data_IF_734308902187
#
_entry.id   IF_734308902187
#
_cell.length_a   1.000
_cell.length_b   1.000
_cell.length_c   1.000
_cell.angle_alpha   90.00
_cell.angle_beta   90.00
_cell.angle_gamma   90.00
#
_symmetry.space_group_name_H-M   'P 1'
#
loop_
_entity.id
_entity.type
_entity.pdbx_description
1 polymer ?
#
# COMPACT_ATOMS: atom_id res chain seq x y z
N UNK A 1 10.28 -27.85 5.83
CA UNK A 1 9.49 -27.39 4.84
C UNK A 1 9.99 -25.86 5.38
N UNK A 2 10.32 -25.14 4.70
CA UNK A 2 11.45 -23.38 5.60
C UNK A 2 10.03 -22.66 5.36
N UNK A 3 10.22 -22.25 5.93
CA UNK A 3 8.85 -21.06 6.08
C UNK A 3 9.57 -20.10 5.08
N UNK A 4 10.37 -19.60 4.76
CA UNK A 4 11.10 -18.96 4.12
C UNK A 4 10.95 -19.02 2.50
N UNK A 5 10.65 -20.33 2.49
CA UNK A 5 9.92 -20.62 0.38
C UNK A 5 8.90 -20.48 0.56
N UNK A 6 7.76 -20.31 1.30
CA UNK A 6 6.34 -20.54 1.73
C UNK A 6 6.01 -18.89 0.64
N UNK A 7 6.87 -17.97 1.74
CA UNK A 7 6.21 -16.16 1.00
C UNK A 7 6.66 -15.93 -0.01
N UNK A 8 7.69 -17.08 -1.11
CA UNK A 8 7.71 -16.76 -2.23
C UNK A 8 7.32 -16.93 -3.31
N UNK A 9 5.69 -17.18 -2.93
CA UNK A 9 4.89 -17.98 -4.01
C UNK A 9 3.21 -17.22 -4.24
N UNK A 10 3.77 -16.18 -3.50
CA UNK A 10 2.30 -15.30 -3.73
C UNK A 10 2.31 -14.78 -5.41
N UNK A 11 1.18 -15.59 -6.19
CA UNK A 11 1.15 -15.45 -7.60
C UNK A 11 0.13 -14.08 -7.18
N UNK A 12 0.67 -12.67 -7.71
CA UNK A 12 -0.60 -11.64 -8.25
C UNK A 12 -0.61 -12.14 -9.88
N UNK A 13 -1.80 -12.68 -10.09
CA UNK A 13 -2.49 -11.98 -11.74
C UNK A 13 -3.37 -10.81 -11.81
N UNK A 14 -2.53 -10.01 -12.49
CA UNK A 14 -3.29 -8.58 -13.11
C UNK A 14 -3.66 -7.83 -11.92
N UNK A 15 -4.58 -6.42 -11.72
CA UNK A 15 -4.71 -5.61 -11.17
C UNK A 15 -3.81 -4.52 -11.23
N UNK A 16 -4.03 -2.93 -11.21
CA UNK A 16 -3.22 -2.06 -10.81
C UNK A 16 -3.57 -0.85 -10.27
N UNK A 17 -2.25 -0.13 -9.28
CA UNK A 17 -2.39 0.84 -8.65
C UNK A 17 -2.04 1.95 -9.16
N UNK A 18 -2.11 2.98 -8.42
CA UNK A 18 -1.62 4.59 -8.44
C UNK A 18 -0.28 4.56 -8.57
N UNK A 19 0.93 4.72 -9.34
CA UNK A 19 2.28 5.05 -8.46
C UNK A 19 2.05 5.79 -7.31
N UNK A 20 1.15 6.65 -6.93
CA UNK A 20 1.94 7.08 -6.01
C UNK A 20 1.84 6.20 -4.63
N UNK A 21 1.53 5.40 -4.48
CA UNK A 21 1.88 4.11 -3.57
C UNK A 21 2.68 3.53 -3.67
N UNK A 22 3.79 3.04 -4.67
CA UNK A 22 4.81 2.51 -5.13
C UNK A 22 5.57 3.65 -4.45
N UNK A 23 5.38 5.10 -5.27
CA UNK A 23 6.36 6.20 -4.63
C UNK A 23 6.69 6.59 -3.20
N UNK A 24 5.10 6.59 -2.76
CA UNK A 24 5.49 6.19 -0.93
C UNK A 24 6.19 5.60 -0.26
N UNK A 25 6.23 3.82 -0.75
CA UNK A 25 7.04 3.22 -1.02
C UNK A 25 8.39 3.24 -0.40
N UNK A 26 8.91 3.97 -1.58
CA UNK A 26 10.22 4.37 -2.33
C UNK A 26 11.17 5.40 -1.27
N UNK A 27 9.94 6.12 -0.87
CA UNK A 27 10.10 7.27 0.27
C UNK A 27 10.66 7.35 1.68
N UNK A 28 9.59 6.14 2.24
CA UNK A 28 9.88 5.27 3.54
C UNK A 28 11.24 4.65 3.09
N UNK A 29 11.29 3.97 2.39
CA UNK A 29 13.06 3.34 2.54
C UNK A 29 13.90 4.20 2.15
N UNK A 30 13.70 5.16 1.29
CA UNK A 30 14.99 6.30 1.46
C UNK A 30 15.06 7.31 2.90
N UNK A 31 14.26 7.46 3.47
CA UNK A 31 14.26 8.04 4.63
C UNK A 31 14.70 7.41 5.84
N UNK A 32 13.66 5.76 5.47
CA UNK A 32 13.96 5.18 6.87
C UNK A 32 15.43 4.65 6.79
N UNK A 33 15.92 4.15 6.04
CA UNK A 33 17.32 3.84 5.82
C UNK A 33 18.77 4.66 4.64
N UNK A 34 17.95 4.58 3.70
CA UNK A 34 19.16 5.67 2.86
C UNK A 34 18.72 5.22 1.37
N UNK A 35 19.35 6.89 0.49
CA UNK A 35 18.91 6.46 -0.88
C UNK A 35 19.91 4.94 -1.45
N UNK A 36 21.17 5.00 -0.83
CA UNK A 36 21.59 3.81 -1.38
C UNK A 36 20.85 2.46 -1.11
N UNK A 37 20.66 2.06 -0.11
CA UNK A 37 20.13 1.20 0.33
C UNK A 37 18.15 1.08 -0.81
N UNK A 38 17.89 2.00 -0.89
CA UNK A 38 16.74 2.11 -2.02
C UNK A 38 17.02 1.68 -3.24
N UNK A 39 18.67 2.34 -3.66
CA UNK A 39 18.91 2.13 -5.09
C UNK A 39 19.75 0.37 -5.24
N UNK A 40 19.95 -0.23 -4.06
CA UNK A 40 20.43 -1.52 -3.60
C UNK A 40 19.23 -2.61 -4.03
N UNK A 41 18.09 -2.47 -3.51
CA UNK A 41 17.31 -2.85 -3.20
C UNK A 41 16.28 -2.99 -4.84
N UNK A 42 16.11 -2.00 -5.27
CA UNK A 42 15.38 -1.60 -6.70
C UNK A 42 16.64 -2.28 -7.46
N UNK A 43 17.59 -2.17 -7.63
CA UNK A 43 18.63 -3.22 -8.68
C UNK A 43 18.35 -5.18 -8.45
N UNK A 44 18.19 -5.35 -6.75
CA UNK A 44 17.75 -6.69 -6.53
C UNK A 44 16.41 -7.59 -6.97
N UNK A 45 15.50 -6.23 -7.96
CA UNK A 45 14.36 -6.57 -8.34
C UNK A 45 14.35 -7.10 -9.92
N UNK A 46 13.37 -8.06 -10.50
CA UNK A 46 13.26 -8.54 -11.83
C UNK A 46 13.46 -7.29 -12.50
N UNK A 47 13.95 -7.24 -13.75
CA UNK A 47 14.21 -6.42 -14.42
C UNK A 47 13.21 -5.18 -14.90
N UNK A 48 11.87 -6.00 -15.56
CA UNK A 48 11.02 -5.20 -15.64
C UNK A 48 9.96 -4.39 -14.34
N UNK A 49 10.22 -5.46 -13.35
CA UNK A 49 9.43 -4.51 -12.13
C UNK A 49 10.64 -3.27 -11.93
N UNK A 50 11.83 -3.67 -12.07
CA UNK A 50 12.83 -2.20 -11.43
C UNK A 50 12.39 -0.85 -12.39
N UNK A 51 12.55 -1.74 -13.68
CA UNK A 51 11.90 -0.48 -14.30
C UNK A 51 10.82 0.52 -14.64
N UNK A 52 9.66 -0.40 -14.01
CA UNK A 52 8.33 0.33 -13.94
C UNK A 52 8.53 0.88 -13.23
N UNK A 53 9.18 0.52 -12.01
CA UNK A 53 8.93 1.57 -10.70
C UNK A 53 10.05 2.76 -10.80
N UNK A 54 11.14 2.64 -11.52
CA UNK A 54 12.04 3.58 -11.36
C UNK A 54 11.20 4.59 -12.40
N UNK A 55 10.68 4.37 -13.17
CA UNK A 55 9.62 5.57 -14.55
C UNK A 55 8.42 5.52 -13.79
N UNK A 56 7.29 5.35 -12.72
CA UNK A 56 6.28 5.43 -12.78
C UNK A 56 6.00 6.96 -12.05
N UNK A 57 4.99 7.74 -12.55
CA UNK A 57 4.45 8.89 -11.80
C UNK A 57 3.22 8.51 -10.87
N UNK A 58 3.16 9.35 -9.99
CA UNK A 58 2.22 9.60 -8.91
C UNK A 58 1.23 9.09 -9.26
N UNK A 59 0.26 10.00 -10.58
CA UNK A 59 -0.72 9.90 -10.96
C UNK A 59 -0.89 8.43 -12.22
N UNK A 60 0.27 8.28 -12.70
CA UNK A 60 0.16 6.75 -13.89
C UNK A 60 -0.39 5.65 -12.71
N UNK A 61 -0.87 4.61 -13.55
CA UNK A 61 -1.30 3.03 -13.38
C UNK A 61 0.41 2.12 -12.96
N UNK A 62 0.33 1.81 -12.26
CA UNK A 62 1.77 0.43 -12.00
C UNK A 62 1.07 -0.98 -12.01
N UNK A 63 1.37 -1.75 -12.37
CA UNK A 63 1.30 -3.34 -11.86
C UNK A 63 0.92 -3.48 -10.84
N UNK A 64 0.15 -4.16 -10.12
CA UNK A 64 0.28 -4.54 -8.40
C UNK A 64 1.09 -5.42 -8.37
N UNK A 65 1.69 -6.54 -8.76
CA UNK A 65 2.89 -7.05 -9.10
C UNK A 65 4.01 -6.32 -8.72
N UNK A 66 4.02 -5.49 -9.40
CA UNK A 66 5.35 -4.36 -8.74
C UNK A 66 5.26 -3.99 -7.15
N UNK A 67 4.17 -3.56 -6.96
CA UNK A 67 3.63 -3.27 -5.99
C UNK A 67 4.22 -4.26 -4.99
N UNK A 68 3.56 -5.56 -4.80
CA UNK A 68 4.46 -6.33 -4.00
C UNK A 68 5.07 -7.21 -4.13
N UNK A 69 5.87 -6.89 -4.83
CA UNK A 69 7.55 -7.48 -5.45
C UNK A 69 8.45 -6.57 -4.77
N UNK A 70 7.67 -5.24 -4.73
CA UNK A 70 8.93 -4.52 -3.48
C UNK A 70 8.44 -4.67 -2.66
N UNK A 71 7.38 -4.75 -1.99
CA UNK A 71 6.91 -5.08 -0.38
C UNK A 71 7.96 -6.09 0.06
N UNK A 72 7.67 -7.49 -0.62
CA UNK A 72 7.97 -8.54 -0.40
C UNK A 72 10.43 -8.28 -0.17
N UNK A 73 10.67 -7.70 -1.19
CA UNK A 73 11.63 -7.20 -0.89
C UNK A 73 12.18 -6.75 0.10
N UNK A 74 11.39 -5.38 0.51
CA UNK A 74 11.66 -4.85 2.02
C UNK A 74 11.11 -5.70 2.93
N UNK A 75 10.43 -6.42 3.14
CA UNK A 75 10.00 -7.18 4.08
C UNK A 75 11.39 -8.36 4.23
N UNK A 76 11.50 -9.64 2.98
CA UNK A 76 12.89 -9.82 3.32
C UNK A 76 14.12 -9.59 3.70
N UNK A 77 14.25 -8.46 3.56
CA UNK A 77 15.73 -7.26 3.42
C UNK A 77 15.09 -6.87 5.25
N UNK A 78 14.65 -6.72 5.47
CA UNK A 78 14.35 -5.60 6.78
C UNK A 78 13.20 -6.39 8.20
N UNK A 79 12.86 -7.67 7.30
CA UNK A 79 11.85 -8.09 7.99
C UNK A 79 10.47 -7.41 8.11
N UNK A 80 9.39 -8.76 8.22
CA UNK A 80 7.87 -8.57 8.04
C UNK A 80 7.21 -7.34 8.64
N UNK A 81 7.68 -6.86 9.95
CA UNK A 81 7.54 -6.03 10.87
C UNK A 81 7.60 -4.59 10.43
N UNK A 82 7.86 -4.55 9.93
CA UNK A 82 8.66 -3.08 8.82
C UNK A 82 7.58 -2.59 7.99
N UNK A 83 6.50 -3.87 7.32
CA UNK A 83 5.08 -3.43 6.43
C UNK A 83 4.48 -2.51 7.54
N UNK A 84 4.31 -2.85 8.23
CA UNK A 84 3.01 -1.99 9.43
C UNK A 84 4.00 -0.73 9.33
N UNK A 85 4.57 -0.32 9.20
CA UNK A 85 5.40 1.11 9.79
C UNK A 85 5.28 1.76 8.05
N UNK A 86 5.94 1.14 7.35
CA UNK A 86 5.33 1.39 5.86
C UNK A 86 4.54 1.66 5.39
N UNK A 87 2.84 1.47 5.78
CA UNK A 87 1.84 1.38 5.59
C UNK A 87 1.38 2.45 6.90
N UNK A 88 1.84 2.99 7.88
CA UNK A 88 1.60 4.02 8.57
C UNK A 88 2.52 5.28 8.17
N UNK A 89 3.61 5.50 7.29
CA UNK A 89 4.30 5.96 6.33
C UNK A 89 3.71 6.53 5.34
N UNK A 90 2.98 5.31 4.58
CA UNK A 90 1.93 5.90 3.27
C UNK A 90 1.03 6.20 3.77
N UNK A 91 0.07 6.03 4.46
CA UNK A 91 -1.28 6.37 5.02
C UNK A 91 -1.12 8.20 5.38
N UNK A 92 0.07 8.05 6.50
CA UNK A 92 0.57 9.66 6.78
C UNK A 92 0.15 10.73 5.27
N UNK A 93 0.88 10.37 4.68
CA UNK A 93 1.81 11.10 3.26
C UNK A 93 0.25 10.97 2.67
N UNK A 94 -0.37 9.84 2.84
CA UNK A 94 -2.35 10.26 1.67
C UNK A 94 -2.99 11.19 2.38
N UNK A 95 -2.78 10.80 3.78
CA UNK A 95 -3.56 11.76 5.09
C UNK A 95 -3.32 13.46 4.87
N UNK A 96 -2.17 13.37 4.70
CA UNK A 96 -1.61 15.15 4.45
C UNK A 96 -1.83 15.53 2.56
N UNK A 97 -1.90 15.16 2.30
CA UNK A 97 -2.08 14.93 0.43
C UNK A 97 -3.76 14.89 -0.12
N UNK A 98 -4.29 13.77 -0.71
CA UNK A 98 -5.17 13.60 -1.34
C UNK A 98 -6.15 13.25 -0.41
N UNK A 99 -6.08 13.05 1.03
CA UNK A 99 -7.06 12.91 1.76
C UNK A 99 -6.95 14.29 2.70
N UNK A 100 -6.37 15.47 2.50
CA UNK A 100 -6.45 16.62 3.47
C UNK A 100 -7.62 17.19 3.45
N UNK A 101 -8.47 17.59 2.73
CA UNK A 101 -9.62 18.11 2.51
C UNK A 101 -10.55 17.55 3.52
N UNK A 102 -10.94 16.44 3.74
CA UNK A 102 -11.52 15.37 4.64
C UNK A 102 -11.57 15.57 6.02
N UNK A 103 -10.03 15.86 6.46
CA UNK A 103 -9.74 15.82 7.48
C UNK A 103 -10.42 16.35 8.75
N UNK A 104 -11.08 17.48 8.52
CA UNK A 104 -11.63 17.72 9.13
C UNK A 104 -13.69 17.57 9.31
N UNK A 105 -13.91 16.33 8.67
CA UNK A 105 -15.07 15.86 8.52
C UNK A 105 -15.13 14.90 9.43
N UNK A 106 -16.19 15.02 10.25
CA UNK A 106 -16.61 13.49 11.15
C UNK A 106 -16.00 12.18 10.50
N UNK A 107 -15.80 11.01 11.70
CA UNK A 107 -14.97 9.83 10.94
C UNK A 107 -15.79 9.60 10.27
N UNK A 108 -17.09 8.95 9.99
CA UNK A 108 -17.85 8.29 9.10
C UNK A 108 -17.98 8.66 8.03
N UNK A 109 -18.08 9.67 7.99
CA UNK A 109 -17.64 11.03 6.12
C UNK A 109 -16.61 10.93 5.93
N UNK A 110 -15.68 10.83 6.88
CA UNK A 110 -14.18 10.42 6.64
C UNK A 110 -13.85 8.94 5.55
N UNK A 111 -14.29 8.08 6.01
CA UNK A 111 -14.04 6.37 6.04
C UNK A 111 -15.10 6.25 4.25
N UNK A 112 -17.04 6.85 4.47
CA UNK A 112 -17.32 6.67 3.22
C UNK A 112 -16.57 7.70 2.21
N UNK A 113 -16.46 8.50 1.96
CA UNK A 113 -15.36 9.02 1.04
C UNK A 113 -14.18 7.90 0.43
N UNK A 114 -13.46 7.59 1.94
CA UNK A 114 -12.16 7.26 1.16
C UNK A 114 -12.45 5.48 0.63
N UNK A 115 -13.79 4.83 0.95
CA UNK A 115 -14.00 3.96 0.31
C UNK A 115 -14.41 4.48 -1.05
N UNK A 116 -15.45 5.16 -1.30
CA UNK A 116 -15.65 5.78 -2.77
C UNK A 116 -14.33 6.25 -3.19
N UNK A 117 -13.00 6.78 -3.09
CA UNK A 117 -12.15 6.93 -4.10
C UNK A 117 -11.33 5.66 -4.03
N UNK A 118 -12.19 4.25 -3.74
CA UNK A 118 -11.03 3.49 -4.22
C UNK A 118 -10.98 3.35 -5.26
N UNK A 119 -11.55 2.86 -6.40
CA UNK A 119 -11.64 2.79 -7.74
C UNK A 119 -10.55 3.84 -8.71
N UNK A 120 -10.35 5.34 -7.65
CA UNK A 120 -9.31 5.77 -8.70
C UNK A 120 -7.45 5.82 -8.20
N UNK A 121 -7.32 4.62 -6.70
CA UNK A 121 -6.08 4.20 -7.10
C UNK A 121 -6.23 3.01 -7.03
N UNK A 122 -6.76 1.81 -7.29
CA UNK A 122 -6.56 0.76 -7.42
C UNK A 122 -7.87 0.34 -8.35
N UNK A 123 -7.37 -0.74 -9.46
CA UNK A 123 -8.91 -1.09 -10.64
C UNK A 123 -8.79 -2.30 -10.09
N UNK A 124 -9.14 -2.81 -8.99
CA UNK A 124 -9.44 -4.16 -8.48
C UNK A 124 -9.99 -3.94 -7.47
N UNK A 125 -11.20 -4.77 -7.18
CA UNK A 125 -12.39 -5.20 -5.75
C UNK A 125 -13.10 -3.81 -5.71
N UNK A 126 -13.72 -3.92 -4.74
CA UNK A 126 -14.47 -2.13 -4.08
C UNK A 126 -14.36 -2.46 -2.78
N UNK A 127 -14.40 -1.03 -2.49
CA UNK A 127 -14.41 -0.80 -1.02
C UNK A 127 -15.66 -0.13 -0.62
N UNK A 128 -16.64 -0.32 0.46
CA UNK A 128 -17.31 0.49 1.37
C UNK A 128 -17.17 0.57 2.73
N UNK A 129 -17.81 1.21 3.24
CA UNK A 129 -17.58 1.46 4.50
C UNK A 129 -19.12 1.50 5.41
N UNK A 130 -19.35 0.48 6.69
CA UNK A 130 -20.12 -0.06 6.96
C UNK A 130 -20.41 0.60 8.56
N UNK A 131 -21.33 1.77 8.48
CA UNK A 131 -20.96 2.47 10.19
C UNK A 131 -21.51 1.19 10.76
N UNK A 132 -20.57 0.90 12.27
CA UNK A 132 -20.77 0.02 13.69
C UNK A 132 -21.60 0.95 14.80
N UNK A 133 -21.23 2.09 15.19
CA UNK A 133 -21.67 2.32 16.15
C UNK A 133 -21.22 4.27 16.03
N UNK A 134 -21.41 5.06 17.07
CA UNK A 134 -21.02 6.63 16.67
C UNK A 134 -19.78 7.09 16.72
N UNK A 135 -18.97 6.06 16.91
CA UNK A 135 -17.09 5.88 17.29
C UNK A 135 -16.54 5.05 16.28
N UNK A 136 -17.11 4.07 15.61
CA UNK A 136 -16.39 3.88 14.31
C UNK A 136 -17.32 2.62 13.43
N UNK A 137 -16.51 1.95 12.76
CA UNK A 137 -17.58 1.18 11.90
C UNK A 137 -16.23 -0.26 11.00
N UNK A 138 -16.57 -0.27 10.39
CA UNK A 138 -15.93 -1.45 9.06
C UNK A 138 -15.73 -0.62 7.72
N UNK A 139 -14.50 -1.15 7.63
CA UNK A 139 -13.85 -0.66 5.61
C UNK A 139 -13.99 -2.56 5.52
N UNK A 140 -15.10 -3.06 4.54
CA UNK A 140 -14.92 -3.83 4.21
C UNK A 140 -15.27 -3.85 2.46
N UNK A 141 -14.02 -4.68 1.74
CA UNK A 141 -13.06 -4.97 0.74
C UNK A 141 -13.78 -5.98 0.23
N UNK A 142 -14.24 -6.32 -1.10
CA UNK A 142 -14.59 -7.45 -1.70
C UNK A 142 -14.28 -7.36 -3.51
N UNK A 143 -14.06 -8.68 -3.57
CA UNK A 143 -13.82 -8.48 -5.64
C UNK A 143 -12.51 -8.96 -5.19
N UNK A 144 -11.59 -9.26 -4.50
CA UNK A 144 -10.04 -8.90 -5.00
C UNK A 144 -9.54 -9.95 -5.15
N UNK A 145 -9.66 -9.94 -6.65
CA UNK A 145 -8.97 -11.04 -7.33
C UNK A 145 -7.70 -10.97 -6.83
N UNK A 146 -7.31 -10.01 -7.09
CA UNK A 146 -5.23 -9.61 -6.91
C UNK A 146 -5.33 -9.54 -5.12
N UNK A 147 -5.58 -10.31 -4.32
CA UNK A 147 -5.50 -10.32 -3.16
C UNK A 147 -3.96 -11.06 -2.79
N UNK A 148 -3.66 -9.97 -1.68
CA UNK A 148 -1.88 -10.37 -1.62
C UNK A 148 -2.02 -9.90 0.14
N UNK A 149 -1.26 -11.07 0.87
CA UNK A 149 -1.41 -10.80 1.94
C UNK A 149 0.23 -10.06 2.90
N UNK A 150 0.86 -10.09 1.66
CA UNK A 150 1.65 -9.24 2.06
C UNK A 150 1.70 -7.50 1.66
N UNK A 151 0.99 -7.29 0.42
CA UNK A 151 0.25 -5.59 0.59
C UNK A 151 -0.75 -5.67 1.13
N UNK A 152 -1.56 -6.35 1.85
CA UNK A 152 -2.73 -5.95 3.30
C UNK A 152 -1.80 -5.73 4.56
N UNK A 153 -0.63 -6.22 4.57
CA UNK A 153 -0.01 -5.79 6.03
C UNK A 153 0.47 -4.62 5.74
N UNK A 154 0.46 -4.23 4.50
CA UNK A 154 1.26 -2.37 4.57
C UNK A 154 0.19 -2.03 4.69
N UNK A 155 -0.77 -2.28 3.51
CA UNK A 155 -2.07 -1.22 3.47
C UNK A 155 -3.34 -0.90 4.70
N UNK A 156 -3.66 -2.25 5.65
CA UNK A 156 -4.32 -2.05 6.21
C UNK A 156 -3.96 -1.70 7.73
N UNK A 157 -2.98 -0.60 7.88
CA UNK A 157 -2.58 0.56 9.22
C UNK A 157 -3.08 2.01 8.37
N UNK A 158 -4.53 2.01 8.86
CA UNK A 158 -4.42 3.47 9.24
C UNK A 158 -4.60 3.42 10.35
N UNK A 159 -3.95 4.09 10.70
CA UNK A 159 -3.42 4.82 12.49
C UNK A 159 -4.72 6.43 12.64
N UNK A 160 -5.74 5.41 12.90
CA UNK A 160 -6.62 6.18 13.59
C UNK A 160 -6.57 6.43 15.03
N UNK A 161 -5.63 7.19 15.83
CA UNK A 161 -5.73 7.12 17.21
C UNK A 161 -6.87 8.50 17.22
N UNK A 162 -7.90 8.03 17.88
CA UNK A 162 -9.03 9.61 18.39
C UNK A 162 -8.13 9.97 19.58
N UNK A 163 -8.20 11.30 19.13
CA UNK A 163 -7.09 12.29 20.32
C UNK A 163 -8.38 12.73 21.17
#
# INVERSE_FOLDING_TARGET
MDIRTAHLREVVTGGRVKGGMVRAHLDWLRRTHSDDAATKLLRSLPQHVAAEIATVLPSSWCSFESVVTLDRAIALQYGNNVLKDLGRFSAKINLDTTYRLFKREDIHEFFKRSAALHAQFQDFGTAFYERSNDHGGRMIHSGYACFSPTYCSSDSVLPWTAG
#
